data_IF_605681403251
#
_entry.id   IF_605681403251
#
_cell.length_a   1.000
_cell.length_b   1.000
_cell.length_c   1.000
_cell.angle_alpha   90.00
_cell.angle_beta   90.00
_cell.angle_gamma   90.00
#
_symmetry.space_group_name_H-M   'P 1'
#
loop_
_entity.id
_entity.type
_entity.pdbx_description
1 polymer ?
#
# COMPACT_ATOMS: atom_id res chain seq x y z
N UNK A 1 -7.71 2.44 -22.12
CA UNK A 1 -7.42 2.10 -20.52
C UNK A 1 -6.33 1.96 -20.01
N UNK A 2 -5.14 1.14 -20.86
CA UNK A 2 -3.47 1.24 -20.40
C UNK A 2 -3.06 2.19 -21.14
N UNK A 3 -3.93 2.97 -21.92
CA UNK A 3 -2.98 3.78 -22.31
C UNK A 3 -3.01 4.97 -21.98
N UNK A 4 -4.45 5.24 -21.37
CA UNK A 4 -4.27 6.17 -20.65
C UNK A 4 -4.23 5.60 -18.71
N UNK A 5 -3.68 5.04 -18.66
CA UNK A 5 -3.25 4.85 -17.39
C UNK A 5 -1.72 4.71 -17.56
N UNK A 6 -0.67 4.38 -18.31
CA UNK A 6 0.28 4.99 -19.13
C UNK A 6 0.01 6.40 -18.82
N UNK A 7 -0.59 7.10 -19.90
CA UNK A 7 -0.23 8.63 -19.94
C UNK A 7 -0.01 9.36 -18.62
N UNK A 8 -1.33 8.65 -17.17
CA UNK A 8 -1.34 9.35 -16.14
C UNK A 8 -0.62 8.83 -15.15
N UNK A 9 0.11 6.94 -15.24
CA UNK A 9 1.09 6.97 -14.47
C UNK A 9 2.81 7.72 -14.54
N UNK A 10 2.98 7.47 -16.12
CA UNK A 10 4.14 8.29 -16.74
C UNK A 10 4.20 9.73 -16.38
N UNK A 11 3.06 10.28 -16.01
CA UNK A 11 3.04 12.04 -15.45
C UNK A 11 3.28 11.98 -13.54
N UNK A 12 3.25 11.06 -12.97
CA UNK A 12 2.97 10.85 -11.71
C UNK A 12 4.87 10.73 -11.35
N UNK A 13 5.68 9.93 -12.38
CA UNK A 13 6.88 10.12 -11.56
C UNK A 13 7.72 10.65 -11.51
N UNK A 14 7.69 12.13 -11.97
CA UNK A 14 8.37 12.89 -11.42
C UNK A 14 8.10 14.31 -10.49
N UNK A 15 7.34 14.15 -9.47
CA UNK A 15 6.55 14.96 -8.39
C UNK A 15 6.45 13.73 -7.09
N UNK A 16 7.76 12.80 -6.65
CA UNK A 16 6.93 11.94 -5.67
C UNK A 16 8.23 12.02 -4.69
N UNK A 17 8.16 12.48 -3.43
CA UNK A 17 9.18 12.55 -2.64
C UNK A 17 8.95 11.25 -1.53
N UNK A 18 10.50 10.58 -1.39
CA UNK A 18 10.32 9.73 -0.18
C UNK A 18 10.76 10.72 0.85
N UNK A 19 9.87 10.45 1.82
CA UNK A 19 10.99 11.27 3.05
C UNK A 19 10.60 10.51 4.46
N UNK A 20 11.32 10.71 5.45
CA UNK A 20 10.94 10.01 6.52
C UNK A 20 9.69 10.61 7.52
N UNK A 21 8.72 9.03 7.64
CA UNK A 21 7.21 9.75 8.02
C UNK A 21 7.03 9.18 9.36
N UNK A 22 6.42 9.98 10.16
CA UNK A 22 6.08 10.31 11.80
C UNK A 22 5.42 9.13 11.68
N UNK A 23 4.54 7.81 10.72
CA UNK A 23 4.28 6.89 11.04
C UNK A 23 5.06 5.72 11.48
N UNK A 24 5.70 5.38 10.22
CA UNK A 24 6.71 4.86 10.43
C UNK A 24 7.59 4.64 9.27
N UNK A 25 8.91 4.26 9.38
CA UNK A 25 10.19 4.14 8.55
C UNK A 25 9.66 5.52 7.46
N UNK A 26 9.21 5.58 6.32
CA UNK A 26 9.57 6.35 5.20
C UNK A 26 7.94 5.99 4.34
N UNK A 27 7.69 7.74 3.94
CA UNK A 27 6.63 7.57 3.41
C UNK A 27 6.43 8.37 2.04
N UNK A 28 5.44 8.50 1.39
CA UNK A 28 5.53 8.87 0.13
C UNK A 28 4.69 10.20 -0.30
N UNK A 29 5.69 10.97 -0.56
CA UNK A 29 4.59 12.43 -0.45
C UNK A 29 4.31 13.18 -1.59
N UNK A 30 3.44 14.14 -2.02
CA UNK A 30 3.48 14.74 -3.54
C UNK A 30 3.73 16.28 -3.41
N UNK A 31 4.85 16.82 -3.73
CA UNK A 31 5.07 18.75 -3.77
C UNK A 31 4.54 18.98 -4.52
N UNK A 32 3.92 18.18 -5.24
CA UNK A 32 2.89 19.11 -6.23
C UNK A 32 0.95 19.44 -5.88
N UNK A 33 0.84 18.02 -4.93
CA UNK A 33 -0.40 17.79 -4.45
C UNK A 33 -1.05 16.30 -5.56
N UNK A 34 -2.20 15.94 -5.20
CA UNK A 34 -2.60 15.32 -6.51
C UNK A 34 -4.22 15.01 -6.37
N UNK A 35 -4.86 15.38 -7.35
CA UNK A 35 -6.16 15.60 -7.79
C UNK A 35 -7.07 14.38 -7.11
N UNK A 36 -8.41 14.49 -7.11
CA UNK A 36 -8.97 13.41 -6.46
C UNK A 36 -9.57 12.45 -8.05
N UNK A 37 -9.25 11.32 -7.66
CA UNK A 37 -9.90 10.10 -8.15
C UNK A 37 -8.28 9.69 -9.12
N UNK A 38 -7.32 10.14 -8.93
CA UNK A 38 -6.00 10.04 -9.83
C UNK A 38 -5.47 9.10 -8.98
N UNK A 39 -5.18 7.88 -9.88
CA UNK A 39 -4.37 6.58 -9.71
C UNK A 39 -2.84 6.62 -9.66
N UNK A 40 -2.29 6.86 -8.72
CA UNK A 40 -0.99 6.86 -7.85
C UNK A 40 0.09 5.92 -8.24
N UNK A 41 -0.15 4.85 -8.18
CA UNK A 41 0.87 3.32 -7.99
C UNK A 41 -0.29 2.23 -8.10
N UNK A 42 0.49 1.47 -9.00
CA UNK A 42 0.14 -0.06 -9.02
C UNK A 42 0.92 -0.69 -7.83
N UNK A 43 0.11 -1.47 -6.95
CA UNK A 43 0.83 -2.18 -5.71
C UNK A 43 1.52 -3.45 -6.31
N UNK A 44 3.08 -3.47 -6.53
CA UNK A 44 3.46 -4.93 -7.46
C UNK A 44 4.58 -5.58 -6.66
N UNK A 45 4.49 -6.40 -7.02
CA UNK A 45 5.52 -7.72 -6.20
C UNK A 45 5.65 -9.00 -6.80
N UNK A 46 5.75 -10.45 -6.08
CA UNK A 46 6.26 -11.44 -6.55
C UNK A 46 4.20 -11.88 -6.44
N UNK A 47 3.44 -13.01 -7.02
CA UNK A 47 2.50 -13.14 -6.60
C UNK A 47 2.87 -14.79 -6.04
N UNK A 48 2.14 -14.69 -4.68
CA UNK A 48 1.90 -16.17 -3.43
C UNK A 48 1.15 -16.66 -3.34
N UNK A 49 0.68 -17.72 -3.52
CA UNK A 49 -0.14 -18.70 -3.30
C UNK A 49 -0.37 -18.78 -1.48
N UNK A 50 -1.24 -19.24 -1.24
CA UNK A 50 -1.53 -19.29 0.32
C UNK A 50 -0.35 -20.43 0.46
N UNK A 51 -0.98 -21.29 0.17
CA UNK A 51 0.23 -22.70 0.85
C UNK A 51 1.88 -22.05 0.96
N UNK A 52 2.33 -21.14 0.21
CA UNK A 52 3.58 -20.34 0.68
C UNK A 52 3.44 -19.62 1.55
N UNK A 53 2.58 -19.27 1.88
CA UNK A 53 2.55 -17.29 2.51
C UNK A 53 3.26 -17.80 3.54
N UNK A 54 2.71 -18.65 4.83
CA UNK A 54 3.16 -18.82 6.22
C UNK A 54 4.50 -19.02 6.49
N UNK A 55 5.62 -19.84 5.01
CA UNK A 55 6.79 -20.12 5.40
C UNK A 55 7.34 -19.23 4.77
N UNK A 56 6.94 -18.35 4.14
CA UNK A 56 7.29 -16.98 3.53
C UNK A 56 7.68 -16.47 4.96
N UNK A 57 6.56 -15.73 5.17
CA UNK A 57 6.40 -15.22 6.53
C UNK A 57 7.24 -15.27 7.49
N UNK A 58 7.72 -16.41 7.93
CA UNK A 58 8.31 -17.17 8.94
C UNK A 58 10.05 -16.83 8.82
N UNK A 59 10.09 -17.49 7.91
CA UNK A 59 11.61 -16.71 6.96
C UNK A 59 11.64 -14.80 7.18
N UNK A 60 10.75 -14.14 6.73
CA UNK A 60 11.55 -13.00 6.42
C UNK A 60 11.31 -12.13 7.79
N UNK A 61 10.93 -12.79 8.78
CA UNK A 61 10.35 -13.03 10.40
C UNK A 61 11.85 -12.96 10.91
N UNK A 62 12.18 -14.31 11.14
CA UNK A 62 13.38 -14.79 11.64
C UNK A 62 14.74 -13.63 10.78
N UNK A 63 14.62 -13.50 9.70
CA UNK A 63 15.82 -12.48 8.68
C UNK A 63 15.10 -11.16 9.06
N UNK A 64 14.44 -10.87 10.70
CA UNK A 64 14.05 -9.42 10.89
C UNK A 64 13.67 -8.27 9.47
N UNK A 65 13.31 -8.57 8.43
CA UNK A 65 12.66 -8.29 7.55
C UNK A 65 11.19 -7.72 7.54
N UNK A 66 10.59 -6.44 7.13
CA UNK A 66 9.32 -5.74 6.95
C UNK A 66 8.55 -6.80 5.74
N UNK A 67 6.85 -6.88 6.49
CA UNK A 67 6.20 -7.81 5.73
C UNK A 67 5.45 -6.63 4.61
N UNK A 68 5.96 -7.02 3.65
CA UNK A 68 4.82 -5.84 2.76
C UNK A 68 4.45 -7.11 1.38
N UNK A 69 3.15 -7.18 1.81
CA UNK A 69 2.13 -7.85 1.58
C UNK A 69 0.75 -7.46 1.58
N UNK A 70 0.12 -7.34 0.04
CA UNK A 70 -1.44 -7.06 -0.17
C UNK A 70 -1.72 -8.78 -0.84
N UNK A 71 -2.89 -8.65 -0.19
CA UNK A 71 -3.99 -9.88 -0.61
C UNK A 71 -4.87 -9.31 -1.85
N UNK A 72 -4.39 -9.99 -3.03
CA UNK A 72 -5.28 -9.62 -4.36
C UNK A 72 -6.52 -10.52 -4.10
N UNK A 73 -6.52 -11.59 -3.50
CA UNK A 73 -8.06 -12.70 -3.68
C UNK A 73 -7.56 -13.10 -2.44
N UNK A 74 -8.75 -14.46 -2.51
CA UNK A 74 -8.48 -15.79 -1.35
C UNK A 74 -7.54 -16.50 -1.68
N UNK A 75 -6.49 -16.27 -3.26
CA UNK A 75 -5.80 -17.71 -3.43
C UNK A 75 -4.71 -16.93 -4.53
N UNK A 76 -4.70 -15.32 -4.13
CA UNK A 76 -3.38 -14.95 -4.37
C UNK A 76 -3.26 -13.58 -3.05
N UNK A 77 -1.72 -13.65 -3.20
CA UNK A 77 -0.99 -12.61 -2.41
C UNK A 77 -0.30 -11.90 -2.58
N UNK A 78 0.30 -10.82 -3.22
CA UNK A 78 1.47 -9.78 -4.18
C UNK A 78 2.30 -9.71 -2.49
N UNK A 79 3.28 -10.33 -3.12
CA UNK A 79 5.05 -9.84 -1.92
C UNK A 79 5.10 -8.89 -2.46
N UNK A 80 5.48 -7.54 -2.09
CA UNK A 80 6.67 -6.95 -2.46
C UNK A 80 8.10 -6.53 -1.02
N UNK A 81 8.30 -7.68 -0.74
CA UNK A 81 8.89 -7.70 0.48
C UNK A 81 10.61 -7.13 -0.71
N UNK A 82 10.95 -7.95 -1.28
CA UNK A 82 12.39 -8.01 -2.82
C UNK A 82 11.81 -7.63 -3.90
N UNK A 83 10.98 -7.56 -3.97
CA UNK A 83 10.58 -7.21 -5.38
C UNK A 83 9.61 -5.89 -5.87
N UNK A 84 9.67 -5.38 -4.58
CA UNK A 84 8.30 -4.04 -4.79
C UNK A 84 8.31 -2.88 -5.84
N UNK A 85 7.64 -2.38 -6.06
CA UNK A 85 7.84 -0.35 -6.12
C UNK A 85 7.22 0.45 -5.18
N UNK A 86 7.54 1.57 -5.46
CA UNK A 86 6.72 2.64 -4.11
C UNK A 86 5.20 2.73 -3.67
N UNK A 87 4.72 1.75 -4.34
CA UNK A 87 3.35 1.09 -3.42
C UNK A 87 3.69 0.90 -1.98
N UNK A 88 4.84 0.47 -1.91
CA UNK A 88 5.60 -0.68 -0.64
C UNK A 88 5.30 0.40 0.48
N UNK A 89 5.67 1.65 -0.16
CA UNK A 89 6.15 2.68 0.97
C UNK A 89 4.58 3.43 1.71
N UNK A 90 3.95 3.92 1.19
CA UNK A 90 2.90 4.21 1.28
C UNK A 90 2.02 3.56 2.71
N UNK A 91 2.04 4.31 3.61
CA UNK A 91 1.83 3.74 5.15
C UNK A 91 -0.21 4.33 5.55
N UNK A 92 0.10 2.79 6.41
CA UNK A 92 -1.41 2.96 6.82
C UNK A 92 -2.25 4.86 7.58
N UNK A 93 -3.03 4.58 7.28
CA UNK A 93 -4.18 6.24 8.24
C UNK A 93 -5.70 5.29 8.55
N UNK A 94 -6.07 5.39 9.53
CA UNK A 94 -6.97 5.25 9.59
C UNK A 94 -8.21 6.24 9.20
N UNK A 95 -7.63 7.07 8.67
CA UNK A 95 -8.40 8.27 8.20
C UNK A 95 -7.24 8.80 6.71
N UNK A 96 -7.93 7.81 5.80
CA UNK A 96 -6.90 7.43 4.61
C UNK A 96 -7.45 8.75 3.41
N UNK A 97 -6.20 9.27 2.74
CA UNK A 97 -6.47 10.18 2.39
C UNK A 97 -6.63 8.93 0.10
N UNK A 98 -6.03 8.19 0.47
CA UNK A 98 -6.11 7.29 -1.12
C UNK A 98 -6.81 6.17 -0.47
N UNK A 99 -7.73 4.70 -1.68
CA UNK A 99 -7.82 3.85 -1.17
C UNK A 99 -7.05 3.04 -2.21
N UNK A 100 -7.34 1.08 -2.01
CA UNK A 100 -6.99 0.46 -3.21
C UNK A 100 -8.38 0.11 -3.99
N UNK A 101 -7.59 -0.02 -5.40
CA UNK A 101 -9.22 -0.92 -6.04
C UNK A 101 -7.99 -1.97 -6.83
N UNK A 102 -8.88 -3.31 -6.88
CA UNK A 102 -8.55 -4.40 -7.70
C UNK A 102 -9.31 -4.49 -8.70
N UNK A 103 -8.66 -4.06 -9.84
CA UNK A 103 -8.76 -4.26 -11.07
C UNK A 103 -8.57 -5.57 -12.17
N UNK A 104 -9.33 -5.57 -12.99
CA UNK A 104 -8.74 -6.99 -13.67
C UNK A 104 -8.43 -6.67 -15.10
N UNK A 105 -7.30 -7.10 -15.53
CA UNK A 105 -6.80 -6.44 -17.06
C UNK A 105 -5.33 -7.14 -17.51
N UNK A 106 -5.61 -7.52 -18.52
CA UNK A 106 -4.53 -8.48 -19.55
C UNK A 106 -4.88 -9.73 -18.65
N UNK A 107 -5.80 -10.58 -18.42
CA UNK A 107 -6.18 -12.11 -17.97
C UNK A 107 -5.29 -12.05 -16.30
N UNK A 108 -5.00 -10.91 -15.66
CA UNK A 108 -4.46 -10.70 -14.53
C UNK A 108 -5.20 -9.64 -13.61
N UNK A 109 -5.72 -9.32 -12.26
CA UNK A 109 -5.95 -8.62 -11.40
C UNK A 109 -4.75 -7.81 -11.05
N UNK A 110 -4.97 -6.55 -10.56
CA UNK A 110 -3.93 -5.56 -10.70
C UNK A 110 -4.47 -4.91 -9.22
N UNK A 111 -3.54 -4.72 -8.47
CA UNK A 111 -4.22 -3.55 -7.29
C UNK A 111 -3.71 -1.93 -7.49
N UNK A 112 -4.65 -1.07 -7.68
CA UNK A 112 -4.03 0.11 -7.31
C UNK A 112 -4.48 1.00 -6.56
N UNK A 113 -3.37 1.73 -6.09
CA UNK A 113 -3.91 3.09 -5.68
C UNK A 113 -3.88 4.42 -5.84
N UNK A 114 -5.33 5.01 -5.61
CA UNK A 114 -5.80 5.78 -5.79
C UNK A 114 -6.40 6.58 -5.22
N UNK A 115 -6.66 8.47 -5.26
CA UNK A 115 -6.46 8.93 -4.43
C UNK A 115 -7.76 9.30 -4.14
N UNK A 116 -8.53 9.43 -3.42
CA UNK A 116 -9.97 9.78 -2.68
C UNK A 116 -10.26 11.32 -2.07
N UNK A 117 -9.38 12.32 -2.44
CA UNK A 117 -9.62 13.56 -2.36
C UNK A 117 -8.72 14.47 -3.41
N UNK A 118 -8.60 15.64 -3.12
CA UNK A 118 -7.60 16.71 -3.69
C UNK A 118 -6.32 16.58 -2.51
N UNK A 119 -5.24 16.09 -2.96
CA UNK A 119 -4.34 16.15 -1.62
C UNK A 119 -3.76 17.42 -1.70
N UNK A 120 -3.41 18.45 -1.02
CA UNK A 120 -2.33 18.86 -0.63
C UNK A 120 -1.05 18.77 -1.02
N UNK A 121 -0.08 19.89 -1.27
CA UNK A 121 0.98 19.95 -1.45
C UNK A 121 1.94 19.64 0.10
N UNK A 122 3.05 18.32 -0.51
CA UNK A 122 3.71 17.60 0.77
C UNK A 122 2.83 17.04 1.25
N UNK A 123 1.56 16.46 1.39
CA UNK A 123 0.56 15.82 1.38
C UNK A 123 1.53 14.37 1.81
N UNK A 124 1.23 13.62 2.63
CA UNK A 124 1.72 12.08 2.57
C UNK A 124 0.37 11.56 2.46
N UNK A 125 0.81 10.71 1.30
CA UNK A 125 -0.02 9.32 0.45
C UNK A 125 -0.43 7.94 1.69
N UNK A 126 -1.72 8.06 2.08
CA UNK A 126 -1.96 6.92 3.45
C UNK A 126 -3.28 6.20 2.85
N UNK A 127 -3.20 5.15 3.10
CA UNK A 127 -4.44 4.35 3.01
C UNK A 127 -4.98 3.03 3.78
N UNK A 128 -5.88 2.88 4.04
CA UNK A 128 -6.54 1.89 5.00
C UNK A 128 -5.92 0.63 4.67
N UNK A 129 -5.30 -0.04 5.55
CA UNK A 129 -4.62 -1.70 5.35
C UNK A 129 -5.67 -2.72 5.28
N UNK A 130 -6.98 -2.17 6.11
CA UNK A 130 -8.12 -3.37 6.42
C UNK A 130 -7.36 -4.99 6.46
N UNK A 131 -6.11 -4.96 7.60
CA UNK A 131 -5.74 -6.25 8.18
C UNK A 131 -6.91 -6.96 8.70
N UNK A 132 -6.99 -8.11 8.38
CA UNK A 132 -8.13 -8.90 8.84
C UNK A 132 -7.38 -9.64 10.27
N UNK A 133 -7.73 -9.48 11.58
CA UNK A 133 -7.08 -10.45 12.84
C UNK A 133 -7.28 -12.11 12.44
N UNK A 134 -7.78 -12.26 11.36
CA UNK A 134 -8.13 -13.66 11.33
C UNK A 134 -6.59 -14.29 10.31
N UNK A 135 -6.52 -13.33 9.49
CA UNK A 135 -5.68 -13.80 8.22
C UNK A 135 -4.02 -13.61 9.04
N UNK A 136 -3.49 -12.95 10.00
CA UNK A 136 -2.21 -13.33 10.36
C UNK A 136 -2.01 -12.93 11.79
N UNK A 137 -1.13 -13.69 12.25
CA UNK A 137 -0.51 -13.43 13.53
C UNK A 137 -0.05 -11.77 13.57
N UNK A 138 -0.67 -10.94 13.41
CA UNK A 138 0.32 -9.95 13.63
C UNK A 138 -0.30 -9.30 15.25
N UNK A 139 0.20 -10.09 16.01
CA UNK A 139 0.35 -9.68 17.78
C UNK A 139 0.28 -8.38 17.25
N UNK A 140 -1.19 -7.42 17.48
CA UNK A 140 -1.23 -5.98 17.71
C UNK A 140 -0.58 -4.48 17.32
N UNK A 141 -0.28 -4.99 16.18
CA UNK A 141 0.76 -3.96 15.67
C UNK A 141 -0.24 -2.77 15.81
N UNK A 142 0.39 -1.83 16.30
CA UNK A 142 0.09 -0.43 17.15
C UNK A 142 0.14 0.66 15.91
N UNK A 143 -1.08 1.78 15.46
CA UNK A 143 -1.48 2.26 14.70
C UNK A 143 -0.71 3.62 15.14
N UNK A 144 0.62 3.81 14.37
CA UNK A 144 1.01 5.47 14.48
C UNK A 144 0.27 6.39 13.68
N UNK A 145 -0.92 6.73 13.05
CA UNK A 145 -1.28 7.12 12.44
C UNK A 145 -1.77 8.62 12.87
N UNK A 146 -1.59 8.86 14.21
CA UNK A 146 -2.46 9.85 15.27
C UNK A 146 -3.25 10.41 14.69
N UNK A 147 -4.21 9.96 13.58
CA UNK A 147 -5.64 10.30 13.73
C UNK A 147 -6.79 10.51 14.75
N UNK A 148 -7.29 11.47 15.19
CA UNK A 148 -8.55 11.29 16.52
C UNK A 148 -9.41 10.30 16.45
N UNK A 149 -9.31 9.56 15.44
CA UNK A 149 -10.53 8.17 14.81
C UNK A 149 -9.77 7.10 14.76
N UNK A 150 -8.00 7.25 15.55
CA UNK A 150 -7.11 6.11 14.85
C UNK A 150 -7.78 5.05 15.89
N UNK A 151 -7.84 3.56 15.15
CA UNK A 151 -8.50 2.47 15.89
C UNK A 151 -7.29 1.92 16.81
N UNK A 152 -5.98 2.70 16.69
CA UNK A 152 -5.20 2.03 17.62
C UNK A 152 -4.33 1.26 17.27
N UNK A 153 -4.80 0.06 16.89
CA UNK A 153 -4.26 -1.08 16.07
C UNK A 153 -4.74 -1.41 14.60
N UNK A 154 -3.62 -1.60 13.80
CA UNK A 154 -3.92 -1.94 12.39
C UNK A 154 -4.38 -3.10 11.99
N UNK A 155 -4.75 -3.76 12.96
CA UNK A 155 -5.95 -5.09 13.04
C UNK A 155 -6.98 -4.67 12.89
N UNK A 156 -8.44 -5.21 13.26
CA UNK A 156 -9.18 -5.28 13.61
C UNK A 156 -9.55 -6.42 14.44
#
# INVERSE_FOLDING_TARGET
>A
WVESFKKKSLKINQKIKILPSYKHGWGIFSPSGVSNMTIFSEYRGKYIKPSNLNKIEIFYRFSNQDLFFFKLNQAITVDATFSGNLGRLINHSCKPNCFSKIIFHSLKSHIMIISLKNLKKFEELVYDYRINSDEFDYEQIICCCQNLVCRKNLSL
#
